data_IF_792094425677
#
_entry.id   IF_792094425677
#
_cell.length_a   1.000
_cell.length_b   1.000
_cell.length_c   1.000
_cell.angle_alpha   90.00
_cell.angle_beta   90.00
_cell.angle_gamma   90.00
#
_symmetry.space_group_name_H-M   'P 1'
#
loop_
_entity.id
_entity.type
_entity.pdbx_description
1 polymer ?
#
# COMPACT_ATOMS: atom_id res chain seq x y z
N UNK A 1 -9.05 13.99 14.27
CA UNK A 1 -8.24 12.96 13.20
C UNK A 1 -8.26 13.02 12.00
N UNK A 2 -7.64 12.80 11.51
CA UNK A 2 -7.59 12.51 9.46
C UNK A 2 -9.16 11.18 9.61
N UNK A 3 -9.13 10.15 10.49
CA UNK A 3 -10.05 8.95 10.43
C UNK A 3 -11.24 9.26 10.78
N UNK A 4 -11.88 9.83 11.29
CA UNK A 4 -12.99 11.18 11.75
C UNK A 4 -13.63 11.95 10.47
N UNK A 5 -12.78 12.82 9.92
CA UNK A 5 -12.63 13.38 8.70
C UNK A 5 -13.01 12.39 8.09
N UNK A 6 -12.79 11.60 7.53
CA UNK A 6 -12.84 10.75 6.21
C UNK A 6 -14.43 10.21 6.61
N UNK A 7 -14.75 10.32 7.87
CA UNK A 7 -16.34 9.27 7.93
C UNK A 7 -16.90 10.35 7.78
N UNK A 8 -17.29 11.39 7.72
CA UNK A 8 -17.85 12.45 7.47
C UNK A 8 -18.13 12.84 5.73
N UNK A 9 -17.01 12.49 5.41
CA UNK A 9 -16.88 12.66 3.97
C UNK A 9 -16.64 11.79 2.89
N UNK A 10 -16.55 10.75 3.55
CA UNK A 10 -16.59 8.85 2.54
C UNK A 10 -15.39 9.17 2.20
N UNK A 11 -15.22 7.45 1.58
CA UNK A 11 -14.16 7.24 1.00
C UNK A 11 -14.48 6.55 -0.04
N UNK A 12 -13.51 6.92 -0.94
CA UNK A 12 -13.79 5.93 -2.43
C UNK A 12 -14.58 6.89 -3.49
N UNK A 13 -15.52 6.46 -4.20
CA UNK A 13 -16.12 7.28 -5.52
C UNK A 13 -17.27 7.82 -5.27
N UNK A 14 -17.98 8.60 -5.88
CA UNK A 14 -19.63 9.25 -6.08
C UNK A 14 -19.89 9.90 -4.35
N UNK A 15 -18.77 9.95 -3.77
CA UNK A 15 -18.84 10.85 -2.29
C UNK A 15 -20.42 11.84 -1.92
N UNK A 16 -20.20 13.21 -3.19
CA UNK A 16 -21.17 13.49 -3.51
C UNK A 16 -22.43 13.29 -3.43
N UNK A 17 -22.94 12.31 -4.14
CA UNK A 17 -23.99 11.11 -3.79
C UNK A 17 -24.52 11.07 -3.01
N UNK A 18 -23.40 10.68 -1.94
CA UNK A 18 -23.79 10.01 -0.56
C UNK A 18 -23.27 8.68 -0.02
N UNK A 19 -22.17 8.22 -1.00
CA UNK A 19 -21.59 6.80 -1.09
C UNK A 19 -20.00 7.09 0.04
N UNK A 20 -19.81 6.02 0.64
CA UNK A 20 -18.41 5.81 1.02
C UNK A 20 -17.94 6.40 2.79
N UNK A 21 -19.59 7.64 3.39
CA UNK A 21 -19.50 7.30 4.57
C UNK A 21 -19.50 6.20 5.75
N UNK A 22 -19.24 6.53 6.82
CA UNK A 22 -18.55 5.35 7.91
C UNK A 22 -18.96 6.08 8.83
N UNK A 23 -18.94 5.27 10.07
CA UNK A 23 -18.91 5.54 11.80
C UNK A 23 -17.75 5.31 12.58
N UNK A 24 -16.79 6.05 13.14
CA UNK A 24 -15.58 4.92 13.20
C UNK A 24 -16.04 4.41 15.26
N UNK A 25 -15.25 3.53 14.70
CA UNK A 25 -16.17 2.39 15.90
C UNK A 25 -14.44 2.08 16.72
N UNK A 26 -13.90 1.95 17.84
CA UNK A 26 -12.52 1.63 18.14
C UNK A 26 -12.37 0.13 18.32
N UNK A 27 -11.52 -0.34 17.28
CA UNK A 27 -11.27 -2.00 17.49
C UNK A 27 -10.54 -2.16 18.84
N UNK A 28 -10.47 -3.37 19.30
CA UNK A 28 -9.65 -4.61 19.99
C UNK A 28 -8.60 -4.52 19.56
N UNK A 29 -7.55 -4.98 20.30
CA UNK A 29 -6.09 -5.03 20.26
C UNK A 29 -5.96 -6.73 19.38
N UNK A 30 -5.26 -6.57 18.52
CA UNK A 30 -5.18 -8.05 17.27
C UNK A 30 -3.86 -8.55 17.42
N UNK A 31 -3.71 -9.87 17.65
CA UNK A 31 -2.14 -10.32 17.49
C UNK A 31 -2.20 -10.51 16.47
N UNK A 32 -0.67 -10.59 16.28
CA UNK A 32 -0.24 -11.18 14.32
C UNK A 32 0.44 -12.03 14.53
N UNK A 33 1.32 -13.30 13.78
CA UNK A 33 2.18 -13.94 13.56
C UNK A 33 3.18 -12.96 13.13
N UNK A 34 4.28 -13.38 14.34
CA UNK A 34 5.58 -12.54 14.17
C UNK A 34 6.70 -13.32 12.75
N UNK A 35 6.92 -12.27 12.17
CA UNK A 35 7.97 -12.60 11.21
C UNK A 35 9.42 -12.64 11.09
N UNK A 36 9.54 -13.78 11.90
CA UNK A 36 11.27 -13.82 12.22
C UNK A 36 12.05 -14.39 11.30
N UNK A 37 12.71 -13.81 10.67
CA UNK A 37 14.18 -14.94 9.58
C UNK A 37 13.39 -15.79 8.50
N UNK A 38 11.90 -16.14 8.61
CA UNK A 38 11.56 -16.66 7.26
C UNK A 38 10.73 -16.01 6.33
N UNK A 39 9.95 -16.52 6.08
CA UNK A 39 8.98 -15.92 4.59
C UNK A 39 7.87 -15.14 5.34
N UNK A 40 7.04 -14.25 4.98
CA UNK A 40 6.13 -13.16 5.63
C UNK A 40 5.25 -13.34 4.54
N UNK A 41 3.99 -12.71 4.79
CA UNK A 41 3.16 -12.27 3.95
C UNK A 41 2.68 -11.10 4.35
N UNK A 42 2.39 -10.31 3.14
CA UNK A 42 2.06 -8.29 3.42
C UNK A 42 0.49 -8.16 3.23
N UNK A 43 -0.26 -7.28 4.48
CA UNK A 43 -1.56 -7.23 4.51
C UNK A 43 -1.80 -5.55 3.81
N UNK A 44 -0.67 -5.44 2.73
CA UNK A 44 -0.42 -3.97 2.47
C UNK A 44 -0.15 -4.07 1.33
N UNK A 45 -0.38 -3.14 -0.14
CA UNK A 45 0.47 -3.59 -1.69
C UNK A 45 1.95 -3.04 -1.33
N UNK A 46 2.55 -3.49 -1.18
CA UNK A 46 4.50 -3.72 -1.32
C UNK A 46 5.14 -2.95 -2.58
N UNK A 47 5.68 -2.13 -2.64
CA UNK A 47 6.53 -1.85 -3.77
C UNK A 47 8.01 -1.61 -3.21
N UNK A 48 9.10 -2.67 -3.53
CA UNK A 48 10.22 -2.38 -2.81
C UNK A 48 11.16 -1.11 -3.19
N UNK A 49 11.96 -0.89 -2.39
CA UNK A 49 12.58 0.44 -1.69
C UNK A 49 13.72 0.64 -3.22
N UNK A 50 14.48 -0.30 -4.12
CA UNK A 50 15.57 -0.54 -4.70
C UNK A 50 15.92 -2.26 -5.42
N UNK A 51 16.43 -2.24 -6.16
CA UNK A 51 16.46 -4.11 -6.66
C UNK A 51 17.68 -4.59 -5.73
N UNK A 52 18.10 -3.96 -4.17
CA UNK A 52 18.62 -4.59 -3.65
C UNK A 52 17.84 -5.12 -2.67
N UNK A 53 17.01 -4.60 -2.15
CA UNK A 53 15.30 -5.08 -1.87
C UNK A 53 14.83 -5.96 -2.25
N UNK A 54 14.61 -5.71 -3.74
CA UNK A 54 14.22 -6.61 -4.29
C UNK A 54 14.63 -8.00 -4.05
N UNK A 55 16.15 -8.12 -4.73
CA UNK A 55 17.06 -9.31 -4.42
C UNK A 55 17.24 -10.11 -3.48
N UNK A 56 16.86 -9.42 -2.14
CA UNK A 56 16.98 -9.86 -0.95
C UNK A 56 15.59 -10.95 -0.67
N UNK A 57 14.44 -9.72 -1.17
CA UNK A 57 13.15 -9.91 -0.79
C UNK A 57 12.10 -11.38 -1.84
N UNK A 58 12.89 -11.11 -3.23
CA UNK A 58 11.95 -11.94 -4.32
C UNK A 58 13.06 -13.26 -4.58
N UNK A 59 13.38 -14.61 -3.43
CA UNK A 59 13.87 -15.06 -3.74
C UNK A 59 12.95 -16.39 -4.29
N UNK A 60 13.67 -17.39 -4.68
CA UNK A 60 12.95 -18.61 -5.59
C UNK A 60 11.65 -19.02 -4.83
N UNK A 61 11.15 -19.07 -3.16
CA UNK A 61 10.17 -19.04 -2.57
C UNK A 61 9.08 -18.19 -2.52
N UNK A 62 9.41 -17.02 -3.54
CA UNK A 62 8.70 -16.01 -3.23
C UNK A 62 7.74 -16.43 -3.93
N UNK A 63 5.92 -15.81 -3.40
CA UNK A 63 4.79 -16.49 -4.27
C UNK A 63 3.83 -14.82 -3.89
N UNK A 64 3.73 -14.30 -5.49
CA UNK A 64 3.14 -12.64 -5.62
C UNK A 64 2.53 -12.84 -6.47
N UNK A 65 1.15 -12.06 -6.88
CA UNK A 65 0.48 -11.24 -7.74
C UNK A 65 0.94 -9.84 -7.94
N UNK A 66 1.17 -9.58 -9.16
CA UNK A 66 1.74 -8.23 -9.31
C UNK A 66 0.71 -7.33 -9.95
N UNK A 67 0.10 -6.08 -9.13
CA UNK A 67 -0.65 -5.41 -9.54
C UNK A 67 -0.24 -4.18 -9.61
N UNK A 68 -1.22 -3.15 -10.59
CA UNK A 68 -1.16 -1.93 -11.23
C UNK A 68 -2.07 -1.07 -10.58
N UNK A 69 -1.42 -0.02 -10.15
CA UNK A 69 -2.25 1.31 -9.36
C UNK A 69 -2.19 2.11 -10.25
N UNK A 70 -3.11 2.41 -10.48
CA UNK A 70 -3.83 3.74 -11.60
C UNK A 70 -4.98 4.86 -11.02
N UNK A 71 -4.95 6.06 -11.34
CA UNK A 71 -6.00 6.77 -11.48
C UNK A 71 -5.67 8.52 -11.52
N UNK A 72 -6.71 9.52 -10.46
CA UNK A 72 -6.33 10.59 -11.29
C UNK A 72 -5.88 11.50 -9.82
N UNK A 73 -5.45 12.32 -10.35
CA UNK A 73 -5.19 13.71 -8.99
C UNK A 73 -7.27 14.35 -9.02
N UNK A 74 -7.14 13.98 -8.07
CA UNK A 74 -8.55 14.55 -7.89
C UNK A 74 -8.65 16.26 -8.53
N UNK A 75 -9.06 16.93 -8.85
CA UNK A 75 -9.47 18.27 -9.69
C UNK A 75 -8.93 19.40 -8.72
N UNK A 76 -8.16 19.89 -7.93
CA UNK A 76 -7.31 20.99 -7.83
C UNK A 76 -7.21 21.79 -9.18
N UNK A 77 -8.03 22.62 -8.99
CA UNK A 77 -8.28 24.18 -10.20
C UNK A 77 -8.70 23.07 -12.03
N UNK A 78 -9.71 22.26 -11.66
CA UNK A 78 -10.45 21.63 -12.68
C UNK A 78 -9.50 21.08 -13.70
N UNK A 79 -8.79 20.38 -13.39
CA UNK A 79 -7.81 19.82 -14.30
C UNK A 79 -7.38 18.18 -14.11
N UNK A 80 -8.20 17.36 -14.26
CA UNK A 80 -7.85 15.31 -14.44
C UNK A 80 -6.82 14.59 -15.01
N UNK A 81 -5.73 15.35 -14.32
CA UNK A 81 -4.39 14.51 -14.13
C UNK A 81 -4.46 13.28 -13.95
N UNK A 82 -4.22 12.18 -14.98
CA UNK A 82 -3.72 10.93 -14.32
C UNK A 82 -2.28 11.06 -14.22
N UNK A 83 -1.88 10.61 -12.60
CA UNK A 83 -0.86 10.51 -11.94
C UNK A 83 -0.24 9.08 -12.78
N UNK A 84 1.33 8.72 -12.40
CA UNK A 84 2.07 7.66 -12.94
C UNK A 84 1.47 6.32 -12.44
N UNK A 85 1.43 5.35 -13.34
CA UNK A 85 1.28 4.00 -12.99
C UNK A 85 2.37 3.54 -12.25
N UNK A 86 2.21 2.80 -11.09
CA UNK A 86 2.88 1.51 -10.23
C UNK A 86 3.26 0.65 -10.36
N UNK A 87 3.55 -0.42 -10.68
CA UNK A 87 3.29 -1.96 -10.43
C UNK A 87 4.11 -1.60 -9.10
N UNK A 88 3.00 -2.65 -7.86
CA UNK A 88 3.62 -3.09 -6.79
C UNK A 88 3.37 -4.64 -6.66
N UNK A 89 3.95 -5.52 -5.57
CA UNK A 89 3.42 -6.74 -5.28
C UNK A 89 1.70 -5.94 -4.29
N UNK A 90 1.52 -7.18 -4.78
CA UNK A 90 -0.69 -7.22 -4.25
C UNK A 90 -0.49 -7.77 -2.28
N UNK A 91 -1.41 -7.12 -2.11
CA UNK A 91 -2.25 -7.89 -1.07
C UNK A 91 -1.31 -9.79 -0.80
N UNK A 92 -1.31 -9.92 0.29
CA UNK A 92 -1.27 -11.83 0.32
C UNK A 92 0.35 -11.74 -0.45
N UNK A 93 1.03 -10.89 -1.01
CA UNK A 93 2.18 -11.65 -1.60
C UNK A 93 3.24 -11.93 -0.06
N UNK A 94 4.29 -12.96 -0.56
CA UNK A 94 4.89 -14.00 0.16
C UNK A 94 6.29 -14.04 -0.46
N UNK A 95 6.80 -13.37 0.87
CA UNK A 95 8.40 -13.19 0.53
C UNK A 95 9.70 -13.50 1.70
N UNK A 96 10.99 -13.38 1.57
CA UNK A 96 11.29 -13.24 2.60
C UNK A 96 11.76 -12.39 3.40
N UNK A 97 11.42 -12.45 4.56
CA UNK A 97 11.62 -11.58 5.35
C UNK A 97 13.03 -11.57 6.11
N UNK A 98 13.05 -9.93 6.48
CA UNK A 98 14.68 -9.40 7.36
C UNK A 98 14.57 -9.16 8.25
N UNK A 99 15.04 -9.72 9.91
CA UNK A 99 14.76 -8.79 10.92
C UNK A 99 15.01 -7.17 11.48
N UNK A 100 14.19 -6.88 11.94
CA UNK A 100 13.67 -5.50 11.84
C UNK A 100 13.67 -4.64 10.63
N UNK A 101 13.33 -5.42 9.52
CA UNK A 101 13.49 -4.44 8.01
C UNK A 101 11.97 -3.54 7.76
N UNK A 102 12.04 -2.32 7.59
CA UNK A 102 11.20 -1.56 6.60
C UNK A 102 11.27 -1.93 5.20
N UNK A 103 10.20 -2.51 5.03
CA UNK A 103 10.51 -2.86 3.70
C UNK A 103 9.36 -1.84 2.73
N UNK A 104 9.64 -1.57 1.64
CA UNK A 104 9.25 -0.58 0.23
C UNK A 104 9.30 0.54 0.36
N UNK A 105 8.78 1.53 -0.02
CA UNK A 105 8.91 2.85 -0.08
C UNK A 105 7.36 4.01 -0.52
N UNK A 106 7.62 4.95 -0.30
CA UNK A 106 6.90 6.02 -0.28
C UNK A 106 6.58 6.37 -1.58
N UNK A 107 6.02 5.71 -3.21
CA UNK A 107 6.36 5.71 -4.24
C UNK A 107 5.80 7.81 -4.85
N UNK A 108 6.75 8.41 -5.32
CA UNK A 108 6.19 9.53 -6.23
C UNK A 108 5.75 9.26 -7.77
N UNK A 109 4.16 9.88 -7.19
CA UNK A 109 3.68 9.55 -8.65
C UNK A 109 3.14 10.71 -9.45
N UNK A 110 3.39 11.85 -8.88
CA UNK A 110 3.29 13.40 -9.79
C UNK A 110 3.44 13.19 -10.85
N UNK A 111 2.47 13.87 -11.72
CA UNK A 111 2.30 13.64 -13.18
C UNK A 111 3.08 14.68 -13.30
N UNK A 112 4.06 14.44 -14.70
CA UNK A 112 4.49 15.56 -15.39
C UNK A 112 4.03 17.10 -15.26
N UNK A 113 3.43 17.26 -15.55
CA UNK A 113 2.58 18.83 -15.53
C UNK A 113 1.71 19.36 -14.46
N UNK A 114 1.96 18.69 -13.25
CA UNK A 114 1.97 19.05 -12.18
C UNK A 114 2.85 19.38 -10.89
N UNK A 115 2.72 20.83 -10.23
CA UNK A 115 4.23 21.38 -9.77
C UNK A 115 3.83 21.53 -8.51
N UNK A 116 3.04 21.74 -8.29
CA UNK A 116 2.27 22.67 -7.32
C UNK A 116 2.91 21.59 -5.26
N UNK A 117 2.08 20.34 -5.42
CA UNK A 117 2.91 19.58 -4.46
C UNK A 117 3.36 17.98 -5.14
N UNK A 118 4.01 17.24 -4.28
CA UNK A 118 4.37 15.46 -4.45
C UNK A 118 2.90 15.23 -4.06
N UNK A 119 2.75 13.66 -4.89
CA UNK A 119 1.79 13.13 -5.17
C UNK A 119 2.45 12.08 -4.98
N UNK A 120 2.04 11.12 -3.49
CA UNK A 120 2.81 9.81 -3.13
C UNK A 120 1.60 8.40 -3.24
N UNK A 121 2.10 7.37 -3.53
CA UNK A 121 1.31 6.00 -3.32
C UNK A 121 2.19 5.27 -2.28
N UNK A 122 1.28 4.78 -1.36
CA UNK A 122 1.61 4.32 -0.23
C UNK A 122 2.13 3.03 -0.61
N UNK A 123 3.37 2.38 -0.20
CA UNK A 123 3.91 1.37 -0.93
C UNK A 123 4.88 0.74 -0.07
N UNK A 124 4.56 0.93 1.59
CA UNK A 124 5.39 -0.09 2.33
C UNK A 124 4.67 -0.97 2.64
N UNK A 125 5.00 -2.31 2.89
CA UNK A 125 4.72 -3.77 3.64
C UNK A 125 4.48 -3.56 4.54
N UNK A 126 3.62 -4.43 4.65
CA UNK A 126 2.82 -4.61 6.25
C UNK A 126 3.22 -5.76 6.63
N UNK A 127 4.45 -6.59 6.68
CA UNK A 127 4.92 -8.24 6.65
C UNK A 127 4.49 -8.49 7.98
N UNK A 128 3.70 -9.74 7.97
CA UNK A 128 2.82 -10.63 9.51
C UNK A 128 3.61 -12.27 8.91
N UNK A 129 4.01 -12.97 9.88
CA UNK A 129 4.46 -14.16 10.19
C UNK A 129 3.20 -15.51 8.89
N UNK A 130 3.70 -16.16 8.17
CA UNK A 130 3.40 -17.24 7.70
C UNK A 130 3.50 -18.36 8.50
N UNK A 131 2.48 -19.55 8.53
CA UNK A 131 2.53 -20.77 9.62
C UNK A 131 3.30 -21.66 8.29
N UNK A 132 4.29 -22.18 8.64
CA UNK A 132 4.60 -23.40 7.64
C UNK A 132 4.02 -24.58 7.96
N UNK A 133 3.28 -24.96 7.00
CA UNK A 133 2.95 -26.32 6.80
C UNK A 133 4.22 -27.27 6.25
N UNK A 134 4.58 -28.34 6.94
CA UNK A 134 5.16 -29.16 6.33
C UNK A 134 4.07 -30.14 5.34
#
# INVERSE_FOLDING_TARGET
TALCSLGDAGIGGERSAGHGQFELEKGGQISLPDGNGGLVTTLSPYCPADEAEMAQTLREDARYSLMTRRGWLGALAGLSLRHKSVRMLAEGAVFAGQEDGVYGRLVNVTPKPFNEHSVYRYGFAFPVGVAQHE
#
